data_IF_127484596695
#
_entry.id   IF_127484596695
#
_cell.length_a   1.000
_cell.length_b   1.000
_cell.length_c   1.000
_cell.angle_alpha   90.00
_cell.angle_beta   90.00
_cell.angle_gamma   90.00
#
_symmetry.space_group_name_H-M   'P 1'
#
loop_
_entity.id
_entity.type
_entity.pdbx_description
1 polymer ?
#
# COMPACT_ATOMS: atom_id res chain seq x y z
N UNK A 1 -0.77 -27.33 5.16
CA UNK A 1 -1.45 -27.49 6.49
C UNK A 1 -2.92 -28.26 6.39
N UNK A 2 -3.19 -28.90 7.46
CA UNK A 2 -4.39 -29.56 7.14
C UNK A 2 -5.83 -28.36 7.07
N UNK A 3 -5.98 -27.24 7.45
CA UNK A 3 -6.69 -26.36 7.28
C UNK A 3 -6.42 -25.83 5.64
N UNK A 4 -5.39 -25.52 4.98
CA UNK A 4 -5.25 -25.59 3.88
C UNK A 4 -5.90 -26.90 2.76
N UNK A 5 -6.24 -27.58 3.14
CA UNK A 5 -6.68 -28.87 2.82
C UNK A 5 -8.00 -28.87 2.40
N UNK A 6 -8.30 -28.34 4.04
CA UNK A 6 -10.06 -28.17 4.12
C UNK A 6 -10.79 -26.57 3.43
N UNK A 7 -9.71 -25.90 3.29
CA UNK A 7 -10.24 -24.66 2.46
C UNK A 7 -10.17 -24.97 0.95
N UNK A 8 -9.45 -25.77 0.34
CA UNK A 8 -9.22 -26.47 -1.12
C UNK A 8 -10.31 -26.90 -1.37
N UNK A 9 -11.00 -27.99 0.01
CA UNK A 9 -12.04 -28.66 -0.46
C UNK A 9 -13.24 -27.79 -0.18
N UNK A 10 -13.78 -26.67 0.46
CA UNK A 10 -14.53 -26.01 -0.05
C UNK A 10 -14.33 -25.33 -0.73
N UNK A 11 -13.34 -24.81 -1.36
CA UNK A 11 -13.54 -24.24 -2.58
C UNK A 11 -14.01 -25.01 -3.72
N UNK A 12 -13.37 -26.26 -3.75
CA UNK A 12 -14.07 -27.11 -5.24
C UNK A 12 -15.54 -27.59 -4.75
N UNK A 13 -15.99 -27.36 -3.41
CA UNK A 13 -17.61 -27.61 -3.36
C UNK A 13 -18.09 -26.08 -3.70
N UNK A 14 -17.70 -25.27 -3.70
CA UNK A 14 -18.29 -23.89 -4.13
C UNK A 14 -18.64 -23.64 -5.85
N UNK A 15 -17.31 -24.26 -6.04
CA UNK A 15 -17.42 -24.27 -7.75
C UNK A 15 -18.35 -24.67 -8.53
N UNK A 16 -19.35 -25.79 -8.04
CA UNK A 16 -20.69 -26.45 -8.23
C UNK A 16 -21.67 -25.33 -8.54
N UNK A 17 -21.68 -24.49 -7.54
CA UNK A 17 -22.61 -23.25 -7.74
C UNK A 17 -22.03 -21.97 -8.77
N UNK A 18 -21.17 -21.96 -9.05
CA UNK A 18 -19.91 -20.67 -9.65
C UNK A 18 -21.56 -20.05 -10.82
N UNK A 19 -21.82 -20.97 -11.72
CA UNK A 19 -22.79 -20.67 -12.86
C UNK A 19 -24.08 -19.82 -12.40
N UNK A 20 -24.16 -19.94 -10.95
CA UNK A 20 -25.76 -19.75 -10.23
C UNK A 20 -25.56 -18.08 -10.37
N UNK A 21 -24.82 -17.55 -9.76
CA UNK A 21 -24.46 -16.02 -9.45
C UNK A 21 -22.82 -15.66 -9.36
N UNK A 22 -22.59 -14.40 -9.61
CA UNK A 22 -21.30 -14.30 -8.96
C UNK A 22 -20.69 -13.62 -8.23
N UNK A 23 -21.48 -13.75 -6.99
CA UNK A 23 -20.88 -14.38 -5.94
C UNK A 23 -19.63 -15.26 -5.41
N UNK A 24 -20.62 -16.47 -6.35
CA UNK A 24 -19.60 -17.62 -5.58
C UNK A 24 -18.71 -18.01 -6.67
N UNK A 25 -18.07 -16.82 -7.95
CA UNK A 25 -16.77 -16.95 -8.40
C UNK A 25 -15.84 -16.60 -7.78
N UNK A 26 -16.10 -15.49 -6.50
CA UNK A 26 -15.19 -14.70 -5.98
C UNK A 26 -13.89 -15.40 -5.74
N UNK A 27 -14.22 -16.39 -4.79
CA UNK A 27 -12.85 -17.64 -4.38
C UNK A 27 -12.28 -18.05 -5.30
N UNK A 28 -13.09 -18.41 -6.49
CA UNK A 28 -12.17 -19.29 -7.81
C UNK A 28 -11.52 -18.14 -8.49
N UNK A 29 -11.86 -16.98 -8.50
CA UNK A 29 -11.21 -15.69 -9.33
C UNK A 29 -10.06 -15.92 -8.43
N UNK A 30 -9.77 -15.50 -7.21
CA UNK A 30 -8.86 -15.29 -6.64
C UNK A 30 -8.17 -16.66 -6.25
N UNK A 31 -8.30 -17.64 -6.44
CA UNK A 31 -7.53 -18.97 -6.15
C UNK A 31 -6.83 -19.01 -7.42
N UNK A 32 -7.42 -18.60 -8.88
CA UNK A 32 -7.05 -18.60 -10.12
C UNK A 32 -5.85 -17.95 -10.54
N UNK A 33 -5.66 -16.59 -10.22
CA UNK A 33 -4.62 -15.49 -9.90
C UNK A 33 -3.51 -16.00 -8.86
N UNK A 34 -4.12 -15.96 -7.63
CA UNK A 34 -2.90 -16.87 -7.04
C UNK A 34 -1.98 -18.04 -6.67
N UNK A 35 -2.76 -19.06 -7.31
CA UNK A 35 -1.86 -20.10 -7.29
C UNK A 35 -1.00 -20.00 -8.78
N UNK A 36 -0.82 -19.14 -9.35
CA UNK A 36 0.21 -18.57 -10.19
C UNK A 36 0.91 -17.65 -9.76
N UNK A 37 0.59 -16.58 -9.18
CA UNK A 37 1.41 -15.50 -8.52
C UNK A 37 2.41 -15.56 -7.67
N UNK A 38 1.54 -16.61 -6.50
CA UNK A 38 2.39 -16.20 -5.57
C UNK A 38 3.90 -18.01 -5.68
N UNK A 39 3.93 -19.07 -6.32
CA UNK A 39 5.01 -19.35 -6.32
C UNK A 39 5.70 -18.80 -7.62
N UNK A 40 5.63 -17.68 -8.34
CA UNK A 40 6.49 -16.45 -9.56
C UNK A 40 6.70 -15.93 -7.70
N UNK A 41 6.41 -15.40 -7.08
CA UNK A 41 7.09 -14.59 -6.56
C UNK A 41 7.53 -14.68 -5.17
N UNK A 42 7.51 -15.63 -4.56
CA UNK A 42 7.95 -16.88 -3.47
C UNK A 42 7.95 -18.10 -3.93
N UNK A 43 9.38 -18.39 -4.18
CA UNK A 43 9.78 -19.36 -5.00
C UNK A 43 10.24 -20.98 -4.08
N UNK A 44 10.37 -20.35 -2.13
CA UNK A 44 10.28 -21.40 -1.40
C UNK A 44 9.29 -22.31 -1.09
N UNK A 45 8.02 -21.40 -1.39
CA UNK A 45 6.50 -22.33 -1.63
C UNK A 45 5.95 -23.05 -2.69
N UNK A 46 6.86 -22.86 -4.08
CA UNK A 46 6.93 -23.63 -5.09
C UNK A 46 6.60 -25.39 -4.48
N UNK A 47 7.83 -25.99 -3.61
CA UNK A 47 7.34 -27.42 -3.23
C UNK A 47 6.19 -28.00 -2.62
N UNK A 48 5.64 -27.41 -1.62
CA UNK A 48 4.09 -27.44 -1.51
C UNK A 48 2.96 -27.04 -2.85
N UNK A 49 3.35 -26.21 -3.22
CA UNK A 49 1.89 -25.55 -4.26
C UNK A 49 2.28 -26.42 -5.14
N UNK A 50 2.70 -27.61 -5.75
CA UNK A 50 2.84 -28.67 -6.52
C UNK A 50 1.48 -29.47 -6.46
N UNK A 51 1.07 -29.44 -5.37
CA UNK A 51 -0.45 -30.07 -4.89
C UNK A 51 -1.53 -30.12 -4.59
N UNK A 52 -1.51 -28.29 -5.11
CA UNK A 52 -2.49 -27.65 -5.53
C UNK A 52 -3.36 -27.80 -6.66
N UNK A 53 -4.55 -27.34 -7.01
CA UNK A 53 -5.11 -27.57 -8.06
C UNK A 53 -4.11 -26.53 -8.95
N UNK A 54 -3.60 -26.44 -10.56
CA UNK A 54 -3.63 -25.52 -10.83
C UNK A 54 -4.28 -24.51 -11.31
N UNK A 55 -4.31 -23.07 -11.34
CA UNK A 55 -4.67 -21.88 -11.38
C UNK A 55 -4.16 -21.07 -12.49
N UNK A 56 -5.39 -19.98 -13.24
CA UNK A 56 -4.82 -19.82 -14.60
C UNK A 56 -5.24 -17.75 -14.28
N UNK A 57 -4.15 -17.30 -14.36
CA UNK A 57 -3.88 -16.18 -13.46
C UNK A 57 -4.75 -15.38 -14.63
N UNK A 58 -4.72 -14.92 -16.34
CA UNK A 58 -5.73 -14.21 -16.87
C UNK A 58 -7.31 -14.45 -16.41
N UNK A 59 -7.40 -15.74 -16.78
CA UNK A 59 -8.97 -16.24 -16.30
C UNK A 59 -9.24 -15.48 -14.53
N UNK A 60 -8.66 -16.06 -13.90
CA UNK A 60 -8.59 -15.25 -12.19
C UNK A 60 -9.02 -13.26 -12.34
N UNK A 61 -8.30 -12.97 -13.38
CA UNK A 61 -8.47 -11.37 -13.29
C UNK A 61 -9.96 -11.76 -14.15
N UNK A 62 -10.33 -12.24 -15.17
CA UNK A 62 -11.19 -11.97 -15.87
C UNK A 62 -12.59 -12.06 -14.75
N UNK A 63 -12.48 -12.98 -14.02
CA UNK A 63 -13.76 -13.82 -13.57
C UNK A 63 -13.69 -12.63 -12.36
N UNK A 64 -12.66 -12.20 -11.44
CA UNK A 64 -12.58 -10.99 -10.64
C UNK A 64 -13.06 -9.81 -10.95
N UNK A 65 -13.12 -9.31 -12.17
CA UNK A 65 -13.68 -8.07 -13.03
C UNK A 65 -15.08 -8.44 -12.90
N UNK A 66 -15.15 -10.02 -13.65
CA UNK A 66 -16.95 -10.01 -13.71
C UNK A 66 -17.39 -9.78 -12.07
N UNK A 67 -17.03 -10.60 -11.17
CA UNK A 67 -17.58 -10.50 -9.67
C UNK A 67 -17.61 -9.12 -9.20
N UNK A 68 -16.56 -7.99 -9.56
CA UNK A 68 -16.79 -6.66 -9.09
C UNK A 68 -17.86 -5.81 -9.82
N UNK A 69 -17.93 -5.97 -10.72
CA UNK A 69 -18.87 -5.49 -11.61
C UNK A 69 -20.50 -6.04 -11.60
N UNK A 70 -20.19 -7.23 -10.90
CA UNK A 70 -21.77 -7.89 -11.16
C UNK A 70 -22.57 -8.60 -9.69
N UNK A 71 -21.33 -8.44 -8.98
CA UNK A 71 -21.56 -9.03 -7.51
C UNK A 71 -22.46 -8.13 -6.28
N UNK A 72 -23.37 -8.45 -5.73
CA UNK A 72 -24.05 -7.31 -5.00
C UNK A 72 -23.51 -7.55 -3.30
N UNK A 73 -23.59 -9.32 -3.59
CA UNK A 73 -22.02 -8.91 -1.52
C UNK A 73 -21.22 -8.79 -2.01
N UNK A 74 -20.83 -9.84 -2.58
CA UNK A 74 -19.03 -9.66 -2.85
C UNK A 74 -18.63 -8.42 -3.73
N UNK A 75 -18.84 -8.02 -4.01
CA UNK A 75 -18.62 -6.96 -5.17
C UNK A 75 -18.01 -5.85 -4.81
N UNK A 76 -17.86 -5.48 -3.70
CA UNK A 76 -17.10 -4.29 -2.99
C UNK A 76 -15.73 -5.23 -2.84
N UNK A 77 -15.78 -6.13 -2.03
CA UNK A 77 -14.34 -6.57 -1.81
C UNK A 77 -13.64 -7.30 -2.83
N UNK A 78 -14.39 -8.31 -3.95
CA UNK A 78 -13.87 -8.23 -5.35
C UNK A 78 -13.37 -6.61 -5.82
N UNK A 79 -14.05 -5.74 -5.45
CA UNK A 79 -13.19 -4.72 -6.57
C UNK A 79 -11.65 -3.68 -5.32
N UNK A 80 -12.13 -4.21 -4.11
CA UNK A 80 -10.90 -4.17 -2.76
C UNK A 80 -9.52 -4.66 -3.50
N UNK A 81 -9.92 -6.12 -3.63
CA UNK A 81 -8.86 -7.22 -4.32
C UNK A 81 -8.21 -6.86 -5.99
N UNK A 82 -9.15 -6.63 -6.53
CA UNK A 82 -8.62 -6.39 -7.92
C UNK A 82 -8.30 -4.98 -8.21
N UNK A 83 -8.40 -4.25 -7.05
CA UNK A 83 -7.73 -2.50 -7.03
C UNK A 83 -6.09 -3.18 -6.73
N UNK A 84 -6.27 -3.26 -5.89
CA UNK A 84 -4.86 -3.49 -5.11
C UNK A 84 -3.88 -4.61 -6.22
N UNK A 85 -4.83 -5.57 -6.81
CA UNK A 85 -3.55 -6.60 -7.85
C UNK A 85 -3.56 -5.90 -8.80
N UNK A 86 -4.16 -4.88 -9.44
CA UNK A 86 -3.94 -4.04 -10.52
C UNK A 86 -2.94 -3.38 -10.54
N UNK A 87 -2.79 -2.51 -9.22
CA UNK A 87 -1.64 -1.19 -8.93
C UNK A 87 -0.30 -2.46 -8.45
N UNK A 88 -0.34 -3.01 -7.14
CA UNK A 88 0.52 -3.48 -6.95
C UNK A 88 1.71 -4.85 -7.75
N UNK A 89 0.68 -5.96 -7.89
CA UNK A 89 1.07 -7.31 -8.81
C UNK A 89 0.69 -7.18 -10.05
N UNK A 90 -0.10 -6.14 -10.68
CA UNK A 90 -0.01 -6.25 -11.90
C UNK A 90 0.98 -4.77 -12.78
N UNK A 91 0.78 -4.12 -11.86
CA UNK A 91 1.93 -2.40 -12.08
C UNK A 91 0.79 -1.99 -13.01
N UNK A 92 -0.72 -1.61 -13.29
CA UNK A 92 -1.70 -1.14 -13.75
C UNK A 92 -2.21 0.19 -13.15
N UNK A 93 -1.59 0.79 -12.61
CA UNK A 93 -2.22 1.94 -11.91
C UNK A 93 -3.27 2.47 -12.25
N UNK A 94 -3.09 2.71 -13.74
CA UNK A 94 -4.16 3.14 -14.63
C UNK A 94 -5.36 2.88 -14.64
N UNK A 95 -5.75 1.27 -14.45
CA UNK A 95 -6.95 0.17 -14.60
C UNK A 95 -7.31 0.67 -12.94
N UNK A 96 -6.04 0.69 -11.92
CA UNK A 96 -6.74 0.61 -10.58
C UNK A 96 -7.57 2.00 -9.84
N UNK A 97 -7.17 3.14 -10.88
CA UNK A 97 -7.51 4.46 -10.66
C UNK A 97 -9.11 4.45 -10.24
N UNK A 98 -9.87 4.04 -11.35
CA UNK A 98 -11.27 4.02 -11.12
C UNK A 98 -12.28 3.35 -10.08
N UNK A 99 -11.54 1.83 -9.59
CA UNK A 99 -11.96 1.27 -8.71
C UNK A 99 -11.44 2.11 -7.72
N UNK A 100 -10.26 2.62 -7.01
CA UNK A 100 -9.96 3.33 -5.51
C UNK A 100 -10.82 4.69 -5.74
N UNK A 101 -11.15 5.41 -6.56
CA UNK A 101 -12.12 6.65 -6.75
C UNK A 101 -13.40 6.17 -6.56
N UNK A 102 -14.21 5.52 -7.22
CA UNK A 102 -15.27 4.19 -7.04
C UNK A 102 -15.49 4.37 -5.52
N UNK A 103 -14.45 3.22 -4.83
CA UNK A 103 -14.47 3.19 -3.44
C UNK A 103 -14.87 4.28 -2.45
N UNK A 104 -13.47 5.33 -2.78
CA UNK A 104 -13.28 6.27 -1.85
C UNK A 104 -14.82 7.20 -1.92
N UNK A 105 -15.31 7.31 -2.65
CA UNK A 105 -16.58 8.66 -3.20
C UNK A 105 -17.78 7.74 -2.56
N UNK A 106 -17.86 6.57 -3.05
CA UNK A 106 -19.11 5.70 -2.27
C UNK A 106 -19.13 5.16 -0.79
N UNK A 107 -17.68 5.69 -0.16
CA UNK A 107 -17.84 5.01 1.34
C UNK A 107 -16.65 5.91 1.84
N UNK A 108 -16.79 7.30 1.87
CA UNK A 108 -16.27 8.35 2.26
C UNK A 108 -15.71 8.07 3.40
N UNK A 109 -16.23 7.73 4.75
CA UNK A 109 -15.35 7.37 6.01
C UNK A 109 -15.12 5.66 6.09
N UNK A 110 -14.41 5.48 4.65
CA UNK A 110 -13.99 4.16 5.18
C UNK A 110 -11.96 4.24 4.84
N UNK A 111 -11.41 4.28 5.90
CA UNK A 111 -9.85 4.70 5.88
C UNK A 111 -8.88 4.32 5.27
N UNK A 112 -9.44 2.55 4.88
CA UNK A 112 -8.75 1.71 3.88
C UNK A 112 -9.00 2.38 2.42
N UNK A 113 -9.92 2.70 1.96
CA UNK A 113 -10.37 3.17 0.26
C UNK A 113 -10.08 4.41 0.61
N UNK A 114 -10.29 5.64 1.11
CA UNK A 114 -9.37 7.05 1.26
C UNK A 114 -7.84 7.01 0.99
N UNK A 115 -7.52 5.67 2.15
CA UNK A 115 -5.54 5.88 2.15
C UNK A 115 -5.29 4.99 0.78
N UNK A 116 -5.79 4.60 0.11
CA UNK A 116 -5.17 3.79 -1.29
C UNK A 116 -5.35 4.68 -2.38
N UNK A 117 -6.95 5.53 -2.40
CA UNK A 117 -7.13 6.90 -3.27
C UNK A 117 -5.83 7.93 -2.82
N UNK A 118 -5.83 8.26 -2.10
CA UNK A 118 -4.71 9.20 -2.01
C UNK A 118 -3.37 8.59 -2.48
N UNK A 119 -2.90 7.44 -1.82
CA UNK A 119 -2.34 6.81 -2.41
C UNK A 119 -2.04 7.01 -3.76
N UNK A 120 -2.59 6.42 -4.86
CA UNK A 120 -3.30 6.54 -6.21
C UNK A 120 -2.62 7.98 -6.87
N UNK A 121 -3.31 8.56 -6.00
CA UNK A 121 -3.43 10.53 -6.52
C UNK A 121 -2.10 10.41 -6.71
N UNK A 122 -1.36 10.38 -5.43
CA UNK A 122 0.13 10.44 -4.98
C UNK A 122 1.63 10.41 -6.21
N UNK A 123 1.10 8.30 -6.50
CA UNK A 123 1.55 8.02 -7.37
C UNK A 123 1.39 8.71 -8.96
N UNK A 124 0.54 8.85 -9.60
CA UNK A 124 -0.04 9.80 -10.60
C UNK A 124 0.02 10.57 -10.58
N UNK A 125 1.01 11.85 -9.68
CA UNK A 125 0.97 13.25 -9.13
C UNK A 125 -0.49 13.93 -9.43
N UNK A 126 -1.40 13.45 -8.70
CA UNK A 126 -2.63 14.09 -8.88
C UNK A 126 -2.75 15.11 -7.45
N UNK A 127 -1.69 15.70 -7.38
CA UNK A 127 -1.60 16.54 -6.08
C UNK A 127 -2.90 17.08 -5.23
N UNK A 128 -3.36 17.73 -6.22
CA UNK A 128 -4.63 18.83 -5.90
C UNK A 128 -5.56 17.87 -5.08
N UNK A 129 -5.41 16.35 -5.37
CA UNK A 129 -6.91 16.01 -5.07
C UNK A 129 -6.02 14.57 -3.77
N UNK A 130 -4.95 14.40 -3.85
CA UNK A 130 -4.06 13.98 -2.82
C UNK A 130 -3.74 14.20 -1.54
N UNK A 131 -3.37 16.08 -2.33
CA UNK A 131 -3.66 16.58 -0.89
C UNK A 131 -4.72 17.21 -0.18
N UNK A 132 -6.55 17.21 -0.35
CA UNK A 132 -7.79 16.90 -0.64
C UNK A 132 -8.11 16.06 0.29
N UNK A 133 -7.33 14.82 0.00
CA UNK A 133 -7.84 13.31 0.68
C UNK A 133 -6.87 13.56 1.90
N UNK A 134 -5.74 13.43 1.72
CA UNK A 134 -4.48 13.48 2.97
C UNK A 134 -4.72 14.63 3.88
N UNK A 135 -5.70 15.32 3.63
CA UNK A 135 -6.24 16.46 4.72
C UNK A 135 -7.12 15.74 5.62
N UNK A 136 -8.39 15.45 4.59
CA UNK A 136 -9.44 15.10 5.37
C UNK A 136 -8.90 13.42 5.86
N UNK A 137 -8.33 12.70 6.00
CA UNK A 137 -7.45 11.35 7.17
C UNK A 137 -7.29 12.15 7.98
N UNK A 138 -6.39 13.26 7.99
CA UNK A 138 -5.63 13.59 9.20
C UNK A 138 -6.81 14.15 10.11
N UNK A 139 -8.03 15.02 9.46
CA UNK A 139 -8.90 15.30 10.38
C UNK A 139 -9.54 14.64 10.46
N UNK A 140 -9.75 13.78 10.19
CA UNK A 140 -10.53 12.01 10.46
C UNK A 140 -9.82 11.32 11.51
N UNK A 141 -8.60 11.38 12.02
CA UNK A 141 -7.55 11.08 12.49
C UNK A 141 -8.11 11.72 13.75
N UNK A 142 -7.98 13.20 13.91
CA UNK A 142 -7.63 13.97 14.69
C UNK A 142 -9.09 13.70 15.88
N UNK A 143 -9.91 13.84 14.86
CA UNK A 143 -11.38 13.66 15.79
C UNK A 143 -12.31 12.18 16.42
N UNK A 144 -10.76 11.24 16.05
CA UNK A 144 -10.99 9.91 16.74
C UNK A 144 -12.04 9.22 15.79
N UNK A 145 -12.16 9.37 14.56
CA UNK A 145 -13.21 8.75 13.68
C UNK A 145 -12.70 7.13 13.77
N UNK A 146 -13.80 6.00 13.92
CA UNK A 146 -13.17 4.66 13.75
C UNK A 146 -12.96 4.32 12.77
N UNK A 147 -12.22 3.35 12.51
CA UNK A 147 -11.26 2.99 10.91
C UNK A 147 -10.01 3.34 10.91
N UNK A 148 -10.37 5.06 11.03
CA UNK A 148 -8.79 5.90 10.59
C UNK A 148 -7.11 5.48 11.70
N UNK A 149 -6.55 4.69 10.86
CA UNK A 149 -5.02 3.81 11.90
C UNK A 149 -4.42 5.06 11.90
N UNK A 150 -3.34 4.48 12.21
CA UNK A 150 -1.88 5.22 12.06
C UNK A 150 -1.45 4.99 11.03
N UNK A 151 -1.72 3.41 10.28
CA UNK A 151 -1.05 3.36 9.11
C UNK A 151 -1.80 4.41 7.99
N UNK A 152 -3.32 4.93 8.24
CA UNK A 152 -3.38 5.87 7.31
C UNK A 152 -2.73 7.60 7.15
N UNK A 153 -2.54 8.04 8.75
CA UNK A 153 -1.73 8.89 9.04
C UNK A 153 -0.33 9.14 8.41
N UNK A 154 0.30 7.99 8.29
CA UNK A 154 1.58 7.97 7.97
C UNK A 154 1.59 8.13 6.32
N UNK A 155 0.63 7.21 6.01
CA UNK A 155 0.71 8.04 4.26
C UNK A 155 0.20 9.31 3.90
N UNK A 156 -0.57 9.93 4.64
CA UNK A 156 -1.16 11.14 4.35
C UNK A 156 -0.34 11.88 5.11
N UNK A 157 0.01 12.06 5.66
CA UNK A 157 1.73 12.98 6.20
C UNK A 157 2.88 12.77 5.18
N UNK A 158 3.10 11.95 5.51
CA UNK A 158 3.55 11.88 3.87
C UNK A 158 3.70 12.40 2.80
N UNK A 159 2.80 12.29 2.48
CA UNK A 159 2.51 13.08 0.80
C UNK A 159 2.22 14.39 1.33
N UNK A 160 1.67 15.05 2.51
CA UNK A 160 1.91 15.93 3.06
C UNK A 160 2.94 16.64 2.82
N UNK A 161 3.63 16.17 3.70
CA UNK A 161 5.45 16.63 3.60
C UNK A 161 5.84 16.39 2.43
N UNK A 162 5.86 15.61 1.33
CA UNK A 162 6.26 15.88 0.20
C UNK A 162 5.50 16.85 -1.24
N UNK A 163 4.61 17.10 -0.52
CA UNK A 163 4.00 18.61 -0.96
C UNK A 163 4.37 20.36 -0.67
N UNK A 164 4.59 19.77 0.57
CA UNK A 164 5.30 21.03 1.52
C UNK A 164 6.83 21.56 1.04
N UNK A 165 7.33 20.05 0.79
CA UNK A 165 8.92 20.61 0.38
C UNK A 165 9.07 20.80 -1.09
N UNK A 166 8.38 20.26 -2.16
CA UNK A 166 8.54 19.90 -3.54
C UNK A 166 7.69 20.90 -4.41
N UNK A 167 6.61 21.03 -3.69
CA UNK A 167 5.31 22.24 -4.29
C UNK A 167 5.24 23.64 -3.85
N UNK A 168 4.97 23.60 -2.61
CA UNK A 168 5.10 24.80 -1.90
C UNK A 168 6.19 25.50 -1.33
N UNK A 169 7.22 24.75 -0.99
CA UNK A 169 9.04 25.15 -0.67
C UNK A 169 8.72 25.79 0.42
N UNK A 170 7.54 24.80 1.26
CA UNK A 170 7.55 25.35 2.76
C UNK A 170 7.99 23.92 3.73
N UNK A 171 9.11 24.44 4.20
CA UNK A 171 10.38 23.24 4.51
C UNK A 171 10.06 23.28 5.86
N UNK A 172 9.36 24.13 6.62
CA UNK A 172 9.26 23.88 7.75
C UNK A 172 8.06 22.78 8.24
N UNK A 173 6.73 23.31 7.25
CA UNK A 173 5.72 21.88 7.32
C UNK A 173 6.24 20.80 6.98
N UNK A 174 7.53 21.25 6.24
CA UNK A 174 7.48 19.97 5.57
C UNK A 174 8.46 18.74 6.61
N UNK A 175 9.07 19.69 7.46
CA UNK A 175 10.12 18.60 8.20
C UNK A 175 8.90 18.20 9.34
N UNK A 176 7.94 19.30 9.39
CA UNK A 176 6.54 18.62 10.64
C UNK A 176 5.66 17.21 10.45
N UNK A 177 5.78 17.34 8.48
CA UNK A 177 4.27 16.12 8.39
C UNK A 177 5.15 14.88 8.32
N UNK A 178 6.48 14.97 8.06
CA UNK A 178 7.62 14.22 8.05
C UNK A 178 7.36 13.06 9.23
N UNK A 179 8.17 13.80 10.32
CA UNK A 179 8.33 13.82 11.61
C UNK A 179 6.49 13.07 12.25
N UNK A 180 5.32 13.34 11.84
CA UNK A 180 3.87 13.28 11.98
C UNK A 180 4.03 11.69 11.14
N UNK A 181 4.80 11.09 10.54
CA UNK A 181 4.54 10.43 9.12
C UNK A 181 5.72 9.21 10.05
N UNK A 182 6.72 9.52 10.66
CA UNK A 182 7.54 8.95 11.37
C UNK A 182 6.82 8.30 12.47
N UNK A 183 6.20 9.32 13.28
CA UNK A 183 5.34 8.77 15.07
C UNK A 183 3.77 8.05 14.48
N UNK A 184 3.41 7.97 13.16
CA UNK A 184 2.63 6.68 12.89
C UNK A 184 3.21 5.92 12.45
N UNK A 185 3.93 5.53 12.02
CA UNK A 185 4.76 4.77 11.79
C UNK A 185 4.98 3.62 13.12
N UNK A 186 5.59 4.18 13.99
CA UNK A 186 5.86 3.97 14.78
C UNK A 186 4.85 3.45 15.87
N UNK A 187 4.08 4.21 16.40
CA UNK A 187 3.00 3.84 16.77
C UNK A 187 1.97 2.36 16.48
N UNK A 188 2.14 1.79 15.75
CA UNK A 188 1.83 1.00 15.25
C UNK A 188 3.14 0.00 14.31
N UNK A 189 4.26 -0.24 14.98
CA UNK A 189 5.57 -0.83 14.56
C UNK A 189 5.64 -1.54 12.62
N UNK A 190 4.98 -0.47 11.81
CA UNK A 190 5.36 -0.51 10.70
C UNK A 190 6.70 0.44 10.26
N UNK A 191 7.59 0.09 10.84
CA UNK A 191 9.21 0.36 10.71
C UNK A 191 9.66 0.57 9.64
N UNK A 192 9.56 -1.05 9.01
CA UNK A 192 10.18 -2.30 8.07
C UNK A 192 10.15 -1.57 6.83
N UNK A 193 10.45 -0.22 6.43
CA UNK A 193 10.12 0.66 4.95
C UNK A 193 9.11 1.22 4.89
N UNK A 194 8.81 1.36 3.10
CA UNK A 194 7.91 2.46 3.09
C UNK A 194 8.13 3.84 3.17
N UNK A 195 7.46 4.28 3.20
CA UNK A 195 6.97 5.90 3.61
C UNK A 195 7.34 6.13 5.11
N UNK A 196 7.97 5.53 6.48
CA UNK A 196 8.78 5.44 6.97
C UNK A 196 9.97 6.03 6.96
N UNK A 197 10.66 5.30 5.75
CA UNK A 197 12.38 5.19 5.53
C UNK A 197 12.39 6.76 4.70
N UNK A 198 10.85 6.58 3.64
CA UNK A 198 11.22 7.85 2.99
C UNK A 198 11.21 9.19 3.85
N UNK A 199 10.32 8.92 4.92
CA UNK A 199 10.04 10.05 5.80
C UNK A 199 11.70 10.92 6.58
N UNK A 200 12.50 9.20 6.86
CA UNK A 200 13.57 9.71 7.77
C UNK A 200 15.28 10.56 6.64
N UNK A 201 14.42 9.26 5.16
CA UNK A 201 15.87 9.90 4.30
C UNK A 201 15.64 11.50 4.20
N UNK A 202 14.05 11.93 3.80
CA UNK A 202 13.92 13.44 3.56
C UNK A 202 14.37 14.62 4.93
N UNK A 203 13.97 13.78 5.82
CA UNK A 203 14.42 14.41 7.19
C UNK A 203 15.69 15.04 7.46
N UNK A 204 16.52 14.07 6.82
CA UNK A 204 18.31 13.64 6.94
C UNK A 204 18.98 14.99 5.68
N UNK A 205 18.06 14.92 4.31
CA UNK A 205 18.61 15.37 3.47
C UNK A 205 17.96 17.32 4.23
N UNK A 206 16.77 17.52 4.55
CA UNK A 206 16.61 18.67 4.55
C UNK A 206 17.27 19.24 6.15
N UNK A 207 17.88 18.58 6.84
CA UNK A 207 19.06 18.61 8.14
C UNK A 207 19.58 18.89 7.55
N UNK A 208 20.53 18.49 6.82
CA UNK A 208 21.66 18.45 6.16
C UNK A 208 21.78 19.70 5.39
N UNK A 209 20.74 20.42 4.71
CA UNK A 209 20.68 21.57 3.99
C UNK A 209 20.54 22.96 5.03
N UNK A 210 20.14 22.13 5.79
CA UNK A 210 19.59 23.45 7.40
C UNK A 210 21.33 23.20 7.96
N UNK A 211 22.43 22.91 7.79
CA UNK A 211 24.01 22.72 8.68
C UNK A 211 23.53 21.46 9.85
N UNK A 212 22.47 21.48 10.06
CA UNK A 212 22.45 20.43 11.39
C UNK A 212 22.96 19.26 11.16
N UNK A 213 24.12 19.07 11.49
CA UNK A 213 24.81 17.64 11.20
C UNK A 213 24.50 16.73 12.21
N UNK A 214 24.12 16.96 13.39
CA UNK A 214 23.35 16.13 14.25
C UNK A 214 21.73 15.56 13.96
N UNK A 215 21.00 16.01 13.91
CA UNK A 215 19.77 15.56 13.03
C UNK A 215 19.82 15.02 11.50
N UNK A 216 20.97 15.61 10.69
CA UNK A 216 21.05 14.60 9.86
C UNK A 216 21.63 13.22 9.82
N UNK A 217 22.90 13.27 10.74
CA UNK A 217 23.43 11.81 11.73
C UNK A 217 21.97 11.04 12.22
N UNK A 218 21.41 11.68 12.68
CA UNK A 218 20.18 10.45 13.65
C UNK A 218 19.13 10.06 12.36
N UNK A 219 18.65 10.83 11.15
CA UNK A 219 18.18 10.36 10.34
C UNK A 219 18.56 9.26 9.39
N UNK A 220 19.92 9.30 8.73
CA UNK A 220 20.69 8.57 7.88
C UNK A 220 20.92 7.45 8.92
N UNK A 221 21.18 7.44 10.01
CA UNK A 221 21.63 6.47 10.54
C UNK A 221 20.38 5.19 10.57
N UNK A 222 18.71 5.55 11.20
CA UNK A 222 17.96 4.81 10.83
C UNK A 222 17.91 4.75 9.72
N UNK A 223 18.14 5.28 8.05
CA UNK A 223 18.01 4.96 6.84
C UNK A 223 19.22 3.62 7.00
N UNK A 224 20.72 3.89 7.10
CA UNK A 224 21.01 3.09 6.90
C UNK A 224 21.00 1.37 7.81
N UNK A 225 20.08 1.65 8.74
CA UNK A 225 20.08 0.57 9.52
C UNK A 225 19.16 -0.43 8.94
N UNK A 226 17.77 0.42 8.46
CA UNK A 226 16.45 -0.29 8.15
C UNK A 226 16.62 -0.37 6.51
N UNK A 227 16.94 0.31 5.58
CA UNK A 227 16.60 0.09 4.13
C UNK A 227 17.21 -1.32 3.78
N UNK A 228 16.85 -1.24 2.55
CA UNK A 228 17.82 -2.45 2.10
C UNK A 228 18.70 -2.20 1.35
N UNK A 229 19.69 -3.07 1.61
CA UNK A 229 21.78 -2.41 1.22
C UNK A 229 21.47 -2.60 -0.13
N UNK A 230 20.76 -2.99 -1.13
CA UNK A 230 20.77 -2.39 -2.82
C UNK A 230 20.22 -1.14 -2.81
N UNK A 231 19.08 -0.84 -2.15
CA UNK A 231 18.49 0.18 -2.28
C UNK A 231 19.07 1.67 -2.24
N UNK A 232 18.89 2.92 -3.06
CA UNK A 232 19.62 4.13 -3.25
C UNK A 232 19.55 4.52 -2.06
N UNK A 233 18.84 4.58 -1.24
CA UNK A 233 18.84 5.35 0.43
C UNK A 233 19.54 4.95 1.66
N UNK A 234 19.28 3.65 1.17
CA UNK A 234 20.88 3.08 1.70
C UNK A 234 22.25 3.30 1.61
N UNK A 235 22.56 3.23 0.39
CA UNK A 235 23.65 4.10 -0.58
C UNK A 235 24.49 5.29 -0.13
N UNK A 236 22.99 6.44 -0.72
CA UNK A 236 23.14 7.64 0.32
C UNK A 236 23.30 7.87 1.39
N UNK A 237 22.55 7.07 2.57
CA UNK A 237 22.77 6.90 3.96
C UNK A 237 24.23 6.75 4.32
N UNK A 238 24.89 5.74 3.90
CA UNK A 238 26.19 5.00 4.33
C UNK A 238 26.95 5.93 3.56
N UNK A 239 27.20 6.51 2.13
CA UNK A 239 28.00 7.68 1.79
C UNK A 239 28.00 8.55 2.67
N UNK A 240 26.99 9.68 3.17
CA UNK A 240 26.84 10.11 4.26
C UNK A 240 27.79 10.20 5.35
N UNK A 241 27.30 9.00 5.89
CA UNK A 241 27.52 8.37 7.42
C UNK A 241 29.32 8.50 7.30
N UNK A 242 29.63 7.95 6.12
CA UNK A 242 31.29 7.81 6.36
C UNK A 242 32.72 8.91 5.89
N UNK A 243 31.29 9.78 4.96
CA UNK A 243 32.29 11.41 4.69
C UNK A 243 31.88 12.15 6.02
N UNK A 244 31.06 11.70 7.19
CA UNK A 244 30.88 13.21 8.10
C UNK A 244 31.27 11.81 9.29
N UNK A 245 32.39 11.24 9.41
CA UNK A 245 32.93 10.57 10.51
C UNK A 245 33.06 11.40 12.10
#
# INVERSE_FOLDING_TARGET
TFSSKRSLKYLQKSREANGLSPEFLFGEALFNYYAVWIPENYPLLKPVLLFFPKGNKKLGLEQLRNVANNAFYTGVEAKVFLMRILHNEEHQTAAAMPIARELATKYPDNGYFERFYAYLCFDQAQFAECERVSRDILEKIGTGMPGYEASSGRYASYFLGYLMQYKYKDLAKAKDYYQRCIVFAESNGETEGGFYLFANASLAKLAEQASDATAARRYYAVVADKADHKSPQYKDARTWLQKHK
#
